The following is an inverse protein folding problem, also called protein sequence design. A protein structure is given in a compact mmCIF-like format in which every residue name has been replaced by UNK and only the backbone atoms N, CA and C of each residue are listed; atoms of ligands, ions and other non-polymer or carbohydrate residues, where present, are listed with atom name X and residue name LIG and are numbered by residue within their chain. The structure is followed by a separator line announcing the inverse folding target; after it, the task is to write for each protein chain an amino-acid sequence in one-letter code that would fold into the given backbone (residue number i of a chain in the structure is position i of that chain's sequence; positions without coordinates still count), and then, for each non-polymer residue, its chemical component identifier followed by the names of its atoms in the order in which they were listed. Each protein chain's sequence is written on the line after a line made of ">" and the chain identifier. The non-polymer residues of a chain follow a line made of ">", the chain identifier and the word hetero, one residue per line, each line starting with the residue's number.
data_IF_194144785812
#
_entry.id   IF_194144785812
#
_cell.length_a   1.000
_cell.length_b   1.000
_cell.length_c   1.000
_cell.angle_alpha   90.00
_cell.angle_beta   90.00
_cell.angle_gamma   90.00
#
_symmetry.space_group_name_H-M   'P 1'
#
loop_
_entity.id
_entity.type
_entity.pdbx_description
1 polymer ?
#
# COMPACT_ATOMS: atom_id res chain seq x y z
N UNK A 1 -10.59 -25.10 14.16
CA UNK A 1 -10.38 -24.71 12.74
C UNK A 1 -9.56 -24.15 11.88
N UNK A 2 -9.15 -24.77 11.07
CA UNK A 2 -8.10 -24.66 9.82
C UNK A 2 -8.39 -23.16 9.48
N UNK A 3 -7.47 -22.34 9.67
CA UNK A 3 -7.67 -21.19 9.04
C UNK A 3 -6.53 -20.86 7.72
N UNK A 4 -7.65 -20.56 6.80
CA UNK A 4 -6.85 -20.66 4.97
C UNK A 4 -5.96 -19.28 4.85
N UNK A 5 -5.10 -19.32 4.40
CA UNK A 5 -4.52 -18.23 3.94
C UNK A 5 -4.71 -17.62 2.46
N UNK A 6 -5.11 -16.13 2.61
CA UNK A 6 -5.94 -15.83 0.94
C UNK A 6 -4.76 -14.97 0.52
N UNK A 7 -4.91 -14.72 -0.79
CA UNK A 7 -4.10 -13.83 -0.99
C UNK A 7 -5.26 -12.82 -2.07
N UNK A 8 -4.25 -11.85 -2.42
CA UNK A 8 -5.18 -11.17 -3.55
C UNK A 8 -3.94 -10.96 -4.47
N UNK A 9 -4.08 -11.09 -5.94
CA UNK A 9 -3.13 -10.67 -7.13
C UNK A 9 -3.64 -9.55 -7.92
N UNK A 10 -2.73 -9.21 -7.99
CA UNK A 10 -2.82 -8.18 -9.37
C UNK A 10 -2.90 -8.52 -11.03
N UNK A 11 -2.73 -9.81 -10.83
CA UNK A 11 -2.13 -10.95 -12.26
C UNK A 11 -0.94 -10.33 -12.79
N UNK A 12 -0.03 -9.66 -12.36
CA UNK A 12 1.49 -9.50 -12.62
C UNK A 12 2.23 -10.78 -13.21
N UNK A 13 2.53 -11.28 -13.57
CA UNK A 13 3.28 -12.68 -14.16
C UNK A 13 4.39 -12.50 -12.81
N UNK A 14 5.14 -12.02 -12.50
CA UNK A 14 6.02 -11.94 -11.43
C UNK A 14 5.36 -12.37 -10.08
N UNK A 15 4.53 -11.79 -9.67
CA UNK A 15 4.00 -12.74 -8.59
C UNK A 15 4.43 -13.88 -8.22
N UNK A 16 3.78 -15.37 -9.20
CA UNK A 16 3.82 -16.43 -8.91
C UNK A 16 5.61 -16.39 -9.17
N UNK A 17 6.14 -15.77 -10.34
CA UNK A 17 7.24 -16.17 -10.45
C UNK A 17 8.62 -15.88 -9.44
N UNK A 18 8.04 -14.67 -8.92
CA UNK A 18 9.15 -14.39 -7.84
C UNK A 18 8.39 -14.78 -6.38
N UNK A 19 7.34 -15.40 -6.49
CA UNK A 19 6.65 -15.99 -4.91
C UNK A 19 6.29 -14.71 -3.97
N UNK A 20 5.25 -13.91 -4.59
CA UNK A 20 4.46 -12.75 -3.91
C UNK A 20 3.07 -12.64 -4.20
N UNK A 21 2.74 -11.83 -3.52
CA UNK A 21 1.21 -11.12 -3.52
C UNK A 21 1.24 -9.72 -3.22
N UNK A 22 0.52 -9.24 -3.88
CA UNK A 22 -0.08 -7.75 -3.69
C UNK A 22 -0.90 -7.79 -2.29
N UNK A 23 -1.66 -8.69 -1.25
CA UNK A 23 -1.75 -8.94 -0.06
C UNK A 23 -1.76 -10.28 0.20
N UNK A 24 -1.83 -10.34 1.42
CA UNK A 24 -1.89 -11.68 2.30
C UNK A 24 -3.22 -11.34 3.07
N UNK A 25 -3.64 -12.69 3.85
CA UNK A 25 -4.31 -12.67 4.88
C UNK A 25 -4.14 -14.05 5.44
N UNK A 26 -3.44 -14.17 6.34
CA UNK A 26 -3.57 -15.19 7.57
C UNK A 26 -4.20 -14.57 9.06
N UNK A 27 -5.24 -15.85 8.99
CA UNK A 27 -6.14 -15.72 10.34
C UNK A 27 -6.35 -14.51 10.22
N UNK A 28 -6.47 -13.46 11.17
CA UNK A 28 -6.63 -11.50 11.38
C UNK A 28 -6.12 -11.12 10.76
N UNK A 29 -4.46 -11.57 10.53
CA UNK A 29 -3.39 -10.18 9.94
C UNK A 29 -3.61 -10.33 8.54
N UNK A 30 -3.90 -8.64 8.15
CA UNK A 30 -3.51 -9.22 6.79
C UNK A 30 -2.41 -8.00 6.50
N UNK A 31 -1.26 -8.37 5.30
CA UNK A 31 -0.09 -7.67 5.13
C UNK A 31 -0.36 -7.42 3.77
N UNK A 32 -0.39 -5.73 3.32
CA UNK A 32 -0.40 -5.42 1.92
C UNK A 32 1.41 -5.34 1.52
N UNK A 33 1.84 -5.55 0.69
CA UNK A 33 2.79 -5.26 0.08
C UNK A 33 3.67 -3.81 -0.78
N UNK A 34 4.70 -3.32 -0.69
CA UNK A 34 4.72 -2.12 -1.21
C UNK A 34 4.34 -1.60 -2.30
N UNK A 35 3.51 -1.11 -2.59
CA UNK A 35 2.18 -0.56 -3.38
C UNK A 35 2.45 0.45 -4.01
N UNK A 36 2.86 0.48 -5.52
CA UNK A 36 3.45 1.62 -6.15
C UNK A 36 2.39 2.21 -7.13
N UNK A 37 2.38 3.59 -7.16
CA UNK A 37 0.94 4.23 -8.20
C UNK A 37 0.91 3.57 -9.49
N UNK A 38 0.01 2.47 -9.81
CA UNK A 38 -0.11 2.10 -10.71
C UNK A 38 -1.74 2.32 -10.76
N UNK A 39 -1.83 2.89 -12.64
CA UNK A 39 -3.56 2.60 -12.63
C UNK A 39 -3.91 1.29 -13.16
N UNK A 40 -4.89 1.26 -13.64
CA UNK A 40 -5.78 -0.30 -14.07
C UNK A 40 -5.03 -0.83 -14.63
N UNK A 41 -4.72 0.02 -15.84
CA UNK A 41 -3.59 -1.02 -17.15
C UNK A 41 -2.59 -1.23 -17.12
N UNK A 42 -1.90 -0.69 -15.56
CA UNK A 42 -0.39 -1.14 -15.09
C UNK A 42 0.26 -0.20 -15.19
N UNK A 43 0.38 0.98 -15.57
CA UNK A 43 0.83 2.51 -16.14
C UNK A 43 0.97 3.03 -15.03
N UNK A 44 2.12 3.78 -14.56
CA UNK A 44 2.29 5.12 -13.92
C UNK A 44 1.24 5.93 -14.10
N UNK A 45 0.43 6.42 -12.53
CA UNK A 45 -0.09 7.55 -12.46
C UNK A 45 0.47 8.85 -11.93
N UNK A 46 -0.14 9.97 -12.15
CA UNK A 46 0.14 11.05 -11.51
C UNK A 46 1.52 11.39 -11.50
N UNK A 47 2.39 10.78 -13.27
CA UNK A 47 4.01 11.55 -13.26
C UNK A 47 4.00 12.45 -12.60
N UNK A 48 5.24 12.62 -11.74
CA UNK A 48 5.77 14.00 -11.37
C UNK A 48 5.17 14.50 -10.33
N UNK A 49 4.30 13.64 -9.73
CA UNK A 49 3.23 14.12 -8.20
C UNK A 49 2.82 13.31 -7.23
N UNK A 50 4.02 13.38 -5.95
CA UNK A 50 4.22 12.80 -5.58
C UNK A 50 2.39 12.74 -3.93
N UNK A 51 1.93 13.95 -4.40
CA UNK A 51 0.21 13.61 -3.43
C UNK A 51 -0.54 12.84 -4.59
N UNK A 52 -0.72 13.04 -5.97
CA UNK A 52 -1.38 12.59 -7.02
C UNK A 52 -1.02 10.83 -6.81
N UNK A 53 0.55 10.45 -6.54
CA UNK A 53 0.83 9.23 -6.12
C UNK A 53 0.58 8.36 -5.43
N UNK A 54 0.97 8.96 -4.38
CA UNK A 54 0.25 8.40 -2.49
C UNK A 54 -0.94 8.03 -2.54
N UNK A 55 -2.03 8.84 -3.19
CA UNK A 55 -3.32 8.77 -3.15
C UNK A 55 -3.75 7.70 -4.10
N UNK A 56 -3.13 7.35 -5.25
CA UNK A 56 -3.56 6.04 -5.70
C UNK A 56 -2.81 4.61 -5.05
N UNK A 57 -1.85 4.69 -4.46
CA UNK A 57 -1.08 3.73 -3.43
C UNK A 57 -1.71 3.19 -2.63
N UNK A 58 -2.73 4.41 -1.91
CA UNK A 58 -3.99 4.42 -0.46
C UNK A 58 -4.86 3.74 -1.57
N UNK A 59 -5.60 4.14 -2.59
CA UNK A 59 -6.55 3.33 -3.01
C UNK A 59 -6.45 2.02 -2.97
N UNK A 60 -5.02 1.37 -3.77
CA UNK A 60 -4.96 0.38 -4.28
C UNK A 60 -5.09 -0.88 -2.72
N UNK A 61 -4.02 -0.17 -2.06
CA UNK A 61 -4.60 -0.84 -0.32
C UNK A 61 -5.56 -0.66 -0.06
N UNK A 62 -6.78 0.33 0.10
CA UNK A 62 -7.84 -0.23 0.57
C UNK A 62 -8.48 -1.34 -0.42
N UNK A 63 -8.40 -1.09 -1.53
CA UNK A 63 -8.82 -1.91 -2.45
C UNK A 63 -8.17 -3.87 -1.71
N UNK A 64 -7.59 -4.14 -1.50
CA UNK A 64 -6.60 -5.23 -1.29
C UNK A 64 -7.37 -5.36 0.28
N UNK A 65 -7.01 -4.76 1.27
CA UNK A 65 -7.58 -4.87 2.38
C UNK A 65 -8.99 -4.88 2.81
N UNK A 66 -9.91 -4.72 1.88
CA UNK A 66 -11.28 -4.86 1.56
C UNK A 66 -11.60 -6.32 1.09
N UNK A 67 -11.03 -6.58 -0.31
CA UNK A 67 -10.82 -7.52 -1.07
C UNK A 67 -10.81 -9.02 0.01
N UNK A 68 -9.80 -8.53 1.13
CA UNK A 68 -9.09 -9.81 1.98
C UNK A 68 -10.39 -9.68 3.06
N UNK A 69 -11.73 -9.36 2.94
CA UNK A 69 -12.50 -9.04 4.70
C UNK A 69 -12.30 -8.00 5.51
N UNK A 70 -11.04 -6.96 5.53
CA UNK A 70 -11.08 -6.21 6.50
C UNK A 70 -11.54 -4.72 5.80
N UNK A 71 -10.74 -3.62 6.85
CA UNK A 71 -11.35 -2.51 6.34
C UNK A 71 -10.20 -1.19 6.80
N UNK A 72 -9.90 -0.13 6.23
CA UNK A 72 -9.32 0.83 6.81
C UNK A 72 -8.99 1.34 7.98
N UNK A 73 -10.38 0.96 8.83
CA UNK A 73 -9.84 1.11 10.17
C UNK A 73 -9.82 -0.22 11.31
N UNK A 74 -9.20 -0.53 10.61
CA UNK A 74 -8.21 -1.95 11.10
C UNK A 74 -6.72 -1.86 10.80
N UNK A 75 -6.26 -0.71 10.24
CA UNK A 75 -5.11 -1.14 9.67
C UNK A 75 -4.18 -0.09 10.79
N UNK A 76 -2.98 -0.99 11.28
CA UNK A 76 -2.92 -0.15 12.50
C UNK A 76 -0.82 -0.24 12.11
N UNK A 77 -0.46 0.05 10.96
CA UNK A 77 0.92 0.12 10.49
C UNK A 77 1.01 0.22 9.05
N UNK A 78 1.51 2.01 9.10
CA UNK A 78 1.63 2.68 7.39
C UNK A 78 3.31 2.36 7.16
N UNK A 79 3.73 2.21 5.97
CA UNK A 79 4.68 2.45 6.20
C UNK A 79 4.88 3.45 4.55
N UNK A 80 5.50 4.76 4.95
CA UNK A 80 5.50 5.73 3.26
C UNK A 80 7.43 5.86 3.05
N UNK A 81 7.12 5.17 1.70
CA UNK A 81 8.63 5.46 1.25
C UNK A 81 8.73 5.92 -0.21
N UNK A 82 9.66 7.25 0.15
CA UNK A 82 9.80 8.50 -0.96
C UNK A 82 11.56 8.57 -1.76
N UNK A 83 11.35 8.79 -2.43
CA UNK A 83 12.62 9.12 -3.30
C UNK A 83 13.17 10.28 -2.49
N UNK A 84 12.18 11.35 -2.37
CA UNK A 84 12.85 12.51 -1.97
C UNK A 84 12.06 13.10 -0.84
N UNK A 85 13.02 12.98 0.40
CA UNK A 85 12.24 13.60 1.56
C UNK A 85 11.67 14.85 1.17
N UNK A 86 11.75 15.63 0.29
CA UNK A 86 10.85 16.74 0.51
C UNK A 86 9.81 17.17 0.34
N UNK A 87 9.56 15.57 -0.39
CA UNK A 87 7.69 15.27 -0.26
C UNK A 87 7.10 14.57 0.86
N UNK A 88 7.61 14.67 2.02
CA UNK A 88 7.08 14.30 2.63
C UNK A 88 5.98 14.63 3.27
N UNK A 89 5.92 16.10 3.43
CA UNK A 89 4.80 16.67 4.17
C UNK A 89 3.84 16.56 3.19
N UNK A 90 3.89 16.90 2.06
CA UNK A 90 2.31 16.71 1.23
C UNK A 90 2.05 15.07 0.96
N UNK A 91 2.83 14.09 0.88
CA UNK A 91 2.32 12.66 0.70
C UNK A 91 1.60 12.59 2.40
N UNK A 92 2.17 13.13 3.66
CA UNK A 92 1.67 12.52 5.03
C UNK A 92 0.60 13.37 4.83
N UNK A 93 0.59 14.51 4.30
CA UNK A 93 -1.71 14.64 3.86
C UNK A 93 -2.47 14.48 3.75
N UNK A 94 -1.98 13.63 2.13
CA UNK A 94 -2.45 12.34 1.37
C UNK A 94 -3.06 11.67 2.59
N UNK A 95 -1.94 11.24 3.46
CA UNK A 95 -2.21 9.82 4.11
C UNK A 95 -3.08 9.97 5.48
N UNK A 96 -3.00 11.51 5.59
CA UNK A 96 -4.52 11.68 6.95
C UNK A 96 -5.20 12.15 6.33
N UNK A 97 -5.71 12.17 4.74
CA UNK A 97 -6.84 12.23 4.64
C UNK A 97 -7.72 10.38 4.41
N UNK A 98 -7.02 9.42 4.78
CA UNK A 98 -7.26 8.39 4.50
C UNK A 98 -7.44 7.86 6.18
N UNK A 99 -6.28 8.52 7.00
CA UNK A 99 -6.29 7.82 8.68
C UNK A 99 -6.07 8.46 9.89
N UNK A 100 -6.95 9.98 9.44
CA UNK A 100 -6.97 11.03 10.32
C UNK A 100 -7.62 10.49 12.06
N UNK A 101 -8.48 9.61 11.57
CA UNK A 101 -9.61 9.11 12.48
C UNK A 101 -9.45 7.82 13.25
N UNK A 102 -8.00 6.89 12.31
CA UNK A 102 -7.67 6.10 12.22
C UNK A 102 -6.30 5.56 13.14
N UNK A 103 -5.58 6.43 12.64
CA UNK A 103 -4.02 7.12 13.42
C UNK A 103 -3.62 5.91 13.60
N UNK A 104 -2.71 5.30 12.34
CA UNK A 104 -1.63 4.02 12.38
C UNK A 104 -0.96 4.01 12.77
N UNK A 105 0.45 3.38 13.77
CA UNK A 105 1.77 3.58 13.60
C UNK A 105 2.22 3.92 12.18
N UNK A 106 2.96 4.99 11.98
CA UNK A 106 4.02 5.32 10.51
C UNK A 106 5.02 5.45 10.91
N UNK A 107 5.70 4.93 9.46
CA UNK A 107 7.11 5.41 9.41
C UNK A 107 7.13 5.94 8.09
N UNK A 108 8.16 7.13 7.79
CA UNK A 108 8.21 8.11 6.44
C UNK A 108 10.08 7.63 6.55
N UNK A 109 10.33 7.46 5.07
CA UNK A 109 11.66 7.14 4.82
C UNK A 109 12.15 7.74 3.38
N UNK A 110 13.24 8.22 3.17
CA UNK A 110 13.55 8.48 2.27
C UNK A 110 14.55 6.57 1.41
N UNK A 111 14.12 6.41 -0.02
CA UNK A 111 14.97 5.36 -0.06
C UNK A 111 15.76 5.85 -1.67
N UNK A 112 16.43 4.67 -2.02
CA UNK A 112 17.40 5.62 -3.17
C UNK A 112 16.40 5.67 -4.71
N UNK A 113 15.80 4.47 -4.77
CA UNK A 113 15.01 4.33 -5.62
C UNK A 113 14.43 3.37 -5.71
N UNK A 114 13.03 3.30 -6.93
CA UNK A 114 12.35 2.37 -6.75
C UNK A 114 12.76 1.17 -7.86
N UNK A 115 11.76 0.38 -8.53
CA UNK A 115 12.07 -0.25 -9.87
C UNK A 115 11.85 0.71 -10.72
N UNK A 116 10.64 0.84 -10.75
CA UNK A 116 10.67 2.14 -11.87
C UNK A 116 10.99 4.08 -11.09
N UNK A 117 12.01 4.13 -12.65
CA UNK A 117 11.85 5.72 -11.58
C UNK A 117 11.03 7.02 -11.98
N UNK A 118 9.82 6.72 -12.46
CA UNK A 118 8.64 7.57 -12.34
C UNK A 118 8.34 7.22 -11.25
N UNK A 119 8.22 6.70 -10.57
CA UNK A 119 7.51 6.17 -9.43
C UNK A 119 7.98 6.92 -8.09
N UNK A 120 7.62 7.73 -7.45
CA UNK A 120 8.10 9.09 -6.52
C UNK A 120 8.00 8.29 -4.83
N UNK A 121 6.89 7.39 -4.78
CA UNK A 121 6.58 6.78 -3.26
C UNK A 121 6.22 5.53 -3.49
N UNK A 122 6.49 4.70 -2.88
CA UNK A 122 5.26 3.39 -2.31
C UNK A 122 4.90 3.42 -1.00
N UNK A 123 3.89 2.73 -0.81
CA UNK A 123 3.18 2.72 0.53
C UNK A 123 3.01 1.20 1.00
N UNK A 124 3.13 1.01 2.25
CA UNK A 124 2.81 -0.52 2.57
C UNK A 124 2.09 -0.63 3.66
N UNK A 125 1.12 -1.63 4.14
CA UNK A 125 0.53 -1.66 5.57
C UNK A 125 0.09 -2.79 5.98
N UNK A 126 -0.29 -2.84 7.20
CA UNK A 126 -0.70 -3.71 7.94
C UNK A 126 -2.32 -4.02 8.28
N UNK A 127 -2.64 -4.65 8.75
CA UNK A 127 -4.46 -4.88 8.91
C UNK A 127 -4.78 -5.94 10.32
N UNK A 128 -5.53 -5.82 10.78
CA UNK A 128 -6.32 -6.59 12.04
C UNK A 128 -7.56 -6.56 11.63
N UNK A 129 -7.99 -7.91 10.85
CA UNK A 129 -9.64 -8.08 10.86
C UNK A 129 -9.83 -8.51 12.17
N UNK A 130 -10.79 -7.47 12.43
CA UNK A 130 -11.90 -7.68 13.86
C UNK A 130 -13.29 -8.49 13.45
N UNK A 131 -13.39 -9.68 14.28
CA UNK A 131 -14.98 -10.11 13.86
C UNK A 131 -15.79 -10.40 15.22
#
# INVERSE_FOLDING_TARGET
>A
MKQQRQLISTGSPYEPKIGISRAVRSGRVIAVTGTAPLGPDGKTVAIGDASGQARRCLEIIKAAIEGLGGKMSGVIRTRILLTRIEDWEKVALVHGEFFTDIRPANTIMQVVRFIDPNWLVELEADAIVEE
#
